data_IF_483600294055
#
_entry.id   IF_483600294055
#
_cell.length_a   1.000
_cell.length_b   1.000
_cell.length_c   1.000
_cell.angle_alpha   90.00
_cell.angle_beta   90.00
_cell.angle_gamma   90.00
#
_symmetry.space_group_name_H-M   'P 1'
#
loop_
_entity.id
_entity.type
_entity.pdbx_description
1 polymer ?
#
# COMPACT_ATOMS: atom_id res chain seq x y z
N UNK A 1 -15.11 23.12 -4.91
CA UNK A 1 -15.50 22.95 -4.03
C UNK A 1 -15.89 21.29 -3.55
N UNK A 2 -17.04 20.61 -4.69
CA UNK A 2 -17.10 19.19 -5.04
C UNK A 2 -16.26 18.44 -5.81
N UNK A 3 -15.17 19.42 -6.70
CA UNK A 3 -14.12 18.26 -7.59
C UNK A 3 -12.86 18.06 -6.06
N UNK A 4 -12.79 19.17 -5.23
CA UNK A 4 -11.55 19.00 -3.95
C UNK A 4 -12.40 17.38 -3.12
N UNK A 5 -13.66 18.03 -3.03
CA UNK A 5 -14.21 17.20 -1.97
C UNK A 5 -14.18 15.07 -2.43
N UNK A 6 -14.54 14.97 -3.69
CA UNK A 6 -14.51 14.01 -4.73
C UNK A 6 -12.94 13.46 -4.30
N UNK A 7 -12.21 13.75 -4.94
CA UNK A 7 -10.44 13.55 -4.98
C UNK A 7 -10.49 13.21 -3.40
N UNK A 8 -10.16 13.99 -2.27
CA UNK A 8 -10.13 14.02 -0.90
C UNK A 8 -11.03 13.07 -0.41
N UNK A 9 -11.85 12.38 -0.56
CA UNK A 9 -12.15 11.72 -0.25
C UNK A 9 -12.45 10.39 -0.35
N UNK A 10 -12.15 10.28 -2.26
CA UNK A 10 -11.77 9.22 -2.74
C UNK A 10 -10.19 8.73 -2.39
N UNK A 11 -9.14 9.49 -2.52
CA UNK A 11 -7.68 9.32 -2.30
C UNK A 11 -7.39 9.22 -0.80
N UNK A 12 -8.43 9.52 0.08
CA UNK A 12 -8.85 9.52 1.72
C UNK A 12 -8.40 7.62 1.52
N UNK A 13 -9.76 7.27 1.03
CA UNK A 13 -10.41 6.26 1.13
C UNK A 13 -9.64 4.82 0.09
N UNK A 14 -8.63 5.39 -0.63
CA UNK A 14 -7.87 4.30 -1.53
C UNK A 14 -6.50 4.15 -0.46
N UNK A 15 -5.88 5.19 0.26
CA UNK A 15 -5.13 5.39 1.43
C UNK A 15 -4.99 4.64 2.30
N UNK A 16 -6.05 4.74 3.14
CA UNK A 16 -6.15 3.60 4.12
C UNK A 16 -6.81 2.65 4.03
N UNK A 17 -7.32 2.08 2.98
CA UNK A 17 -7.56 0.84 2.33
C UNK A 17 -6.66 0.38 1.77
N UNK A 18 -5.14 0.68 1.44
CA UNK A 18 -4.05 0.23 0.72
C UNK A 18 -3.03 -0.12 2.17
N UNK A 19 -3.18 0.75 3.01
CA UNK A 19 -2.37 0.98 4.35
C UNK A 19 -2.83 -0.46 5.23
N UNK A 20 -4.36 -0.28 5.25
CA UNK A 20 -5.01 -1.74 5.97
C UNK A 20 -4.33 -2.86 5.03
N UNK A 21 -4.48 -2.87 3.67
CA UNK A 21 -4.23 -4.38 3.18
C UNK A 21 -2.49 -4.60 3.17
N UNK A 22 -1.78 -3.33 3.04
CA UNK A 22 -0.27 -3.81 3.78
C UNK A 22 -0.55 -4.18 5.08
N UNK A 23 -1.02 -3.70 6.16
CA UNK A 23 -1.00 -4.07 7.40
C UNK A 23 -1.62 -5.85 7.83
N UNK A 24 -2.14 -5.67 6.88
CA UNK A 24 -2.63 -7.38 7.22
C UNK A 24 -2.00 -7.90 6.70
N UNK A 25 -1.54 -7.60 5.31
CA UNK A 25 -0.40 -8.71 4.39
C UNK A 25 0.42 -8.80 4.79
N UNK A 26 1.27 -7.78 5.74
CA UNK A 26 2.72 -7.95 5.88
C UNK A 26 2.33 -8.95 7.33
N UNK A 27 1.65 -9.57 8.02
CA UNK A 27 1.26 -10.72 8.30
C UNK A 27 0.90 -12.05 7.49
N UNK A 28 0.70 -11.63 6.61
CA UNK A 28 0.96 -12.96 5.38
C UNK A 28 1.84 -12.93 4.86
N UNK A 29 3.57 -12.49 5.30
CA UNK A 29 4.96 -12.72 5.01
C UNK A 29 5.29 -12.94 6.10
N UNK A 30 4.68 -12.81 7.27
CA UNK A 30 5.81 -12.77 9.10
C UNK A 30 6.79 -11.17 8.93
N UNK A 31 6.41 -10.73 8.10
CA UNK A 31 7.33 -9.57 8.18
C UNK A 31 6.63 -8.31 7.16
N UNK A 32 7.72 -7.30 6.76
CA UNK A 32 7.32 -6.24 6.04
C UNK A 32 8.24 -6.47 4.60
N UNK A 33 9.10 -7.17 4.41
CA UNK A 33 9.46 -7.06 3.12
C UNK A 33 10.63 -8.55 3.31
N UNK A 34 11.00 -8.97 2.55
CA UNK A 34 12.11 -10.84 2.82
C UNK A 34 12.92 -10.46 1.15
N UNK A 35 14.08 -10.97 1.85
CA UNK A 35 15.11 -11.19 0.45
C UNK A 35 14.95 -12.68 0.40
N UNK A 36 14.66 -12.98 -0.53
CA UNK A 36 14.77 -14.79 -0.78
C UNK A 36 16.02 -15.31 -1.56
N UNK A 37 16.51 -16.52 -1.50
CA UNK A 37 17.25 -16.51 -2.11
C UNK A 37 17.26 -18.75 -2.55
N UNK A 38 17.61 -19.11 -3.26
CA UNK A 38 18.09 -20.92 -3.31
C UNK A 38 19.01 -21.32 -2.65
N UNK A 39 19.98 -20.15 -2.61
CA UNK A 39 21.51 -20.70 -1.87
C UNK A 39 21.56 -19.93 -0.28
N UNK A 40 22.39 -19.96 0.02
CA UNK A 40 22.61 -19.25 1.31
C UNK A 40 22.37 -17.61 1.79
N UNK A 41 22.00 -16.82 2.27
CA UNK A 41 22.16 -15.81 2.22
C UNK A 41 23.38 -15.26 3.13
N UNK A 42 24.05 -14.38 2.20
CA UNK A 42 25.65 -13.67 2.88
C UNK A 42 24.94 -13.31 4.08
N UNK A 43 25.77 -13.02 5.65
CA UNK A 43 25.82 -12.48 6.92
C UNK A 43 25.63 -11.45 6.66
N UNK A 44 26.39 -10.40 5.54
CA UNK A 44 26.58 -9.16 5.18
C UNK A 44 25.07 -8.79 4.74
N UNK A 45 24.40 -9.40 4.44
CA UNK A 45 22.96 -8.50 3.68
C UNK A 45 22.01 -8.32 5.23
N UNK A 46 22.21 -9.50 6.55
CA UNK A 46 21.84 -9.24 7.84
C UNK A 46 22.61 -7.94 8.29
N UNK A 47 23.80 -7.85 8.47
CA UNK A 47 24.75 -6.79 9.02
C UNK A 47 24.11 -5.79 8.29
N UNK A 48 24.19 -5.46 7.22
CA UNK A 48 23.49 -4.04 6.65
C UNK A 48 22.14 -3.84 6.78
N UNK A 49 21.18 -4.68 6.51
CA UNK A 49 20.23 -4.46 7.73
C UNK A 49 19.88 -4.28 8.85
N UNK A 50 20.85 -4.63 10.05
CA UNK A 50 20.82 -4.04 11.49
C UNK A 50 21.39 -3.06 11.45
N UNK A 51 22.18 -2.59 11.11
CA UNK A 51 23.34 -0.98 10.41
C UNK A 51 22.33 -0.09 10.31
N UNK A 52 21.35 -0.44 9.37
CA UNK A 52 19.75 0.35 9.43
C UNK A 52 18.69 0.45 10.40
N UNK A 53 18.91 -0.46 11.18
CA UNK A 53 18.05 -0.27 12.43
C UNK A 53 16.78 -0.93 12.02
N UNK A 54 16.93 -2.12 11.19
CA UNK A 54 15.79 -3.18 10.72
C UNK A 54 15.96 -4.43 11.57
N UNK A 55 14.89 -5.05 12.32
CA UNK A 55 14.91 -6.11 12.54
C UNK A 55 14.91 -7.47 11.36
N UNK A 56 15.41 -8.13 11.74
CA UNK A 56 16.02 -9.54 10.81
C UNK A 56 14.93 -10.49 11.66
N UNK A 57 14.91 -11.77 10.81
CA UNK A 57 14.68 -13.10 11.19
C UNK A 57 15.04 -14.24 9.96
N UNK A 58 15.69 -14.90 9.96
CA UNK A 58 16.19 -16.19 9.20
C UNK A 58 14.79 -17.54 9.01
N UNK A 59 14.70 -17.60 7.33
CA UNK A 59 13.94 -19.26 7.31
C UNK A 59 14.40 -20.03 6.35
N UNK A 60 14.47 -21.15 6.36
CA UNK A 60 14.96 -22.07 5.35
C UNK A 60 13.62 -23.20 5.44
N UNK A 61 13.17 -23.51 3.86
CA UNK A 61 11.74 -24.07 3.94
C UNK A 61 12.88 -25.15 3.08
N UNK A 62 12.12 -26.71 2.92
CA UNK A 62 12.81 -27.27 1.88
C UNK A 62 11.69 -28.65 2.26
N UNK A 63 10.68 -29.69 1.24
CA UNK A 63 10.65 -30.50 1.38
C UNK A 63 11.18 -31.66 2.07
N UNK A 64 10.98 -32.65 2.69
CA UNK A 64 11.61 -33.95 3.30
C UNK A 64 10.11 -34.85 3.62
N UNK A 65 10.81 -35.94 4.00
CA UNK A 65 10.10 -37.04 4.41
C UNK A 65 10.36 -37.23 6.13
N UNK A 66 9.11 -37.40 6.74
CA UNK A 66 9.33 -37.22 7.80
C UNK A 66 8.93 -38.80 8.58
N UNK A 67 9.96 -39.88 9.04
CA UNK A 67 9.33 -40.73 9.81
C UNK A 67 9.48 -41.07 11.47
N UNK A 68 8.73 -41.78 11.62
CA UNK A 68 8.43 -42.49 13.00
C UNK A 68 8.89 -43.90 13.18
N UNK A 69 9.15 -43.91 14.42
CA UNK A 69 9.56 -45.67 15.08
C UNK A 69 9.14 -46.29 14.69
N UNK A 70 7.62 -46.63 14.36
CA UNK A 70 6.76 -47.56 13.64
C UNK A 70 7.20 -47.62 11.82
N UNK A 71 8.56 -46.95 11.59
CA UNK A 71 8.43 -47.08 10.15
C UNK A 71 7.06 -46.35 9.51
N UNK A 72 6.28 -45.92 9.90
CA UNK A 72 5.04 -44.75 9.08
C UNK A 72 6.31 -43.85 8.77
N UNK A 73 5.70 -42.92 7.49
CA UNK A 73 6.59 -42.13 6.94
C UNK A 73 5.40 -40.81 6.08
N UNK A 74 5.42 -39.74 6.48
CA UNK A 74 4.81 -38.56 5.61
C UNK A 74 5.89 -37.84 4.71
N UNK A 75 5.39 -36.83 3.55
CA UNK A 75 6.39 -35.86 3.08
C UNK A 75 5.72 -34.77 4.02
N UNK A 76 6.55 -34.20 4.21
CA UNK A 76 6.00 -32.72 4.95
C UNK A 76 6.86 -31.37 4.48
N UNK A 77 6.21 -30.08 4.09
CA UNK A 77 7.26 -29.09 3.94
C UNK A 77 7.54 -28.55 5.59
N UNK A 78 8.89 -28.69 5.51
CA UNK A 78 10.09 -28.50 6.35
C UNK A 78 9.98 -27.14 6.37
N UNK A 79 9.90 -26.22 7.84
CA UNK A 79 10.41 -24.99 7.98
C UNK A 79 11.19 -24.85 8.95
N UNK A 80 13.04 -24.08 9.02
CA UNK A 80 13.17 -23.94 10.01
C UNK A 80 13.70 -22.42 9.88
N UNK A 81 13.13 -22.10 11.33
CA UNK A 81 12.91 -20.19 11.51
C UNK A 81 14.22 -19.91 12.81
N UNK A 82 14.75 -19.14 12.71
CA UNK A 82 15.80 -18.03 13.57
C UNK A 82 15.41 -17.87 14.36
N UNK A 83 15.93 -17.34 15.67
CA UNK A 83 15.42 -15.94 16.25
C UNK A 83 14.64 -14.75 16.10
N UNK A 84 13.79 -14.18 16.61
CA UNK A 84 12.90 -13.33 15.96
C UNK A 84 11.71 -13.86 15.43
N UNK A 85 11.47 -14.77 14.66
CA UNK A 85 10.62 -15.15 13.67
C UNK A 85 9.35 -14.76 14.40
N UNK A 86 7.83 -15.09 14.45
CA UNK A 86 7.80 -14.03 13.19
C UNK A 86 7.84 -12.79 13.33
N UNK A 87 8.65 -11.54 12.65
CA UNK A 87 8.44 -10.64 12.90
C UNK A 87 7.23 -10.06 12.57
N UNK A 88 6.48 -10.59 11.93
CA UNK A 88 4.66 -9.80 12.08
C UNK A 88 3.96 -10.71 12.15
N UNK A 89 3.02 -10.77 12.96
CA UNK A 89 2.19 -11.62 13.15
C UNK A 89 1.80 -12.80 14.62
N UNK A 90 1.59 -14.12 14.02
CA UNK A 90 1.65 -14.52 15.50
C UNK A 90 1.90 -15.49 15.03
N UNK A 91 1.95 -17.07 15.72
CA UNK A 91 2.07 -18.71 15.46
C UNK A 91 0.85 -19.07 16.74
N UNK A 92 0.05 -19.80 15.95
CA UNK A 92 -0.91 -20.52 16.81
C UNK A 92 -0.76 -22.08 16.97
N UNK A 93 -1.02 -22.36 18.08
CA UNK A 93 -0.53 -23.91 18.72
C UNK A 93 -1.40 -24.40 19.29
N UNK A 94 -1.26 -25.77 20.06
CA UNK A 94 -2.54 -26.21 20.77
C UNK A 94 -1.34 -27.47 21.05
N UNK A 95 -1.90 -28.10 22.07
CA UNK A 95 -1.55 -28.66 23.05
C UNK A 95 -2.02 -29.91 22.65
N UNK A 96 -3.23 -30.16 22.22
CA UNK A 96 -3.75 -31.02 21.69
C UNK A 96 -4.97 -31.15 20.29
N UNK A 97 -4.21 -32.04 19.00
CA UNK A 97 -5.09 -31.84 17.65
C UNK A 97 -5.83 -31.66 17.95
N UNK A 98 -6.45 -30.67 16.45
CA UNK A 98 -8.34 -29.95 16.88
C UNK A 98 -9.12 -29.27 17.90
N UNK A 99 -7.76 -28.66 18.88
CA UNK A 99 -8.68 -27.84 19.89
C UNK A 99 -8.74 -26.34 19.63
N UNK A 100 -9.22 -25.32 19.93
CA UNK A 100 -8.97 -23.94 19.85
C UNK A 100 -7.52 -23.66 19.49
N UNK A 101 -6.79 -23.05 18.85
CA UNK A 101 -5.61 -22.52 18.90
C UNK A 101 -5.07 -21.61 20.05
N UNK A 102 -4.10 -21.67 20.37
CA UNK A 102 -3.72 -20.45 21.42
C UNK A 102 -2.76 -19.62 20.29
N UNK A 103 -2.32 -18.21 20.83
CA UNK A 103 -1.83 -17.54 20.09
C UNK A 103 -0.05 -17.45 21.13
N UNK A 104 0.77 -17.83 19.93
CA UNK A 104 1.91 -17.85 20.75
C UNK A 104 3.68 -16.38 20.35
N UNK A 105 4.04 -16.32 20.72
CA UNK A 105 5.55 -15.97 20.57
C UNK A 105 6.63 -16.74 20.41
N UNK A 106 6.74 -17.82 21.04
CA UNK A 106 7.76 -18.73 21.67
C UNK A 106 7.71 -19.08 19.89
N UNK A 107 9.15 -19.98 20.14
CA UNK A 107 9.58 -21.23 18.90
C UNK A 107 9.86 -22.58 19.60
N UNK A 108 9.87 -23.61 18.74
CA UNK A 108 10.57 -24.74 19.25
C UNK A 108 11.68 -24.28 19.65
N UNK A 109 12.11 -25.23 21.33
CA UNK A 109 13.20 -25.62 21.54
C UNK A 109 14.54 -26.40 20.60
N UNK A 110 15.83 -26.21 21.13
CA UNK A 110 16.50 -26.91 20.09
C UNK A 110 16.25 -28.41 20.72
N UNK A 111 16.45 -29.34 19.06
CA UNK A 111 15.95 -30.71 19.26
C UNK A 111 14.54 -30.45 19.23
N UNK A 112 13.60 -29.69 19.26
CA UNK A 112 11.92 -29.80 19.30
C UNK A 112 11.32 -29.59 17.84
N UNK A 113 10.43 -30.36 17.64
CA UNK A 113 9.26 -29.85 16.65
C UNK A 113 7.91 -29.69 16.94
N UNK A 114 7.02 -28.55 16.20
CA UNK A 114 5.99 -28.63 16.00
C UNK A 114 5.39 -28.84 14.81
N UNK A 115 4.28 -29.73 15.10
CA UNK A 115 3.68 -30.83 13.11
C UNK A 115 2.65 -29.79 13.39
N UNK A 116 2.01 -30.15 12.01
CA UNK A 116 0.71 -29.83 11.45
C UNK A 116 -0.34 -30.71 12.54
N UNK A 117 -1.60 -30.60 12.59
CA UNK A 117 -2.23 -31.13 13.26
C UNK A 117 -2.55 -32.18 12.79
N UNK A 118 -2.81 -32.59 11.17
CA UNK A 118 -3.04 -33.26 10.54
C UNK A 118 -1.74 -34.56 10.08
N UNK A 119 -0.49 -34.23 10.63
CA UNK A 119 0.35 -35.55 10.75
C UNK A 119 0.14 -36.08 11.84
N UNK A 120 -0.75 -35.99 12.72
CA UNK A 120 -0.90 -36.73 14.25
C UNK A 120 -2.12 -37.86 14.08
N UNK A 121 -2.74 -37.91 13.22
CA UNK A 121 -3.36 -39.14 12.65
C UNK A 121 -2.77 -39.64 11.52
N UNK A 122 -2.31 -39.34 10.87
CA UNK A 122 -1.53 -40.03 9.77
C UNK A 122 -0.35 -40.82 10.10
N UNK A 123 0.81 -40.00 11.27
CA UNK A 123 1.70 -40.71 11.66
C UNK A 123 1.58 -41.70 12.59
N UNK A 124 0.06 -41.55 13.01
CA UNK A 124 -0.28 -42.38 14.61
C UNK A 124 1.03 -41.45 15.96
N UNK A 125 1.13 -40.49 16.28
CA UNK A 125 1.70 -40.13 16.47
C UNK A 125 1.14 -39.10 17.95
N UNK A 126 1.84 -39.11 18.78
CA UNK A 126 1.48 -38.24 20.23
C UNK A 126 2.26 -37.16 20.56
N UNK A 127 2.19 -36.29 21.66
CA UNK A 127 2.84 -34.90 21.97
C UNK A 127 3.77 -35.69 23.06
N UNK A 128 5.16 -35.47 22.36
CA UNK A 128 6.16 -36.07 23.32
C UNK A 128 7.16 -37.67 22.33
N UNK A 129 6.37 -37.99 21.58
CA UNK A 129 7.38 -38.73 20.39
C UNK A 129 8.17 -37.77 19.77
N UNK A 130 9.02 -38.79 19.17
CA UNK A 130 10.02 -38.64 18.06
C UNK A 130 9.77 -39.06 17.15
N UNK A 131 10.39 -38.01 16.03
CA UNK A 131 9.87 -38.14 14.62
C UNK A 131 11.41 -37.86 14.11
N UNK A 132 11.79 -38.68 13.24
CA UNK A 132 13.23 -38.94 12.35
C UNK A 132 12.96 -37.49 10.66
N UNK A 133 13.67 -36.82 11.21
CA UNK A 133 13.76 -35.54 9.54
C UNK A 133 15.26 -35.64 9.35
N UNK A 134 15.62 -36.31 7.99
CA UNK A 134 17.18 -36.67 7.42
C UNK A 134 17.46 -37.46 8.94
N UNK A 135 18.85 -37.27 9.63
CA UNK A 135 19.01 -37.90 10.00
C UNK A 135 19.11 -37.36 12.09
N UNK A 136 18.17 -36.18 11.89
CA UNK A 136 17.33 -35.68 13.83
C UNK A 136 16.57 -36.29 13.88
N UNK A 137 16.76 -36.85 14.88
CA UNK A 137 15.80 -37.23 15.84
C UNK A 137 15.09 -36.10 17.07
N UNK A 138 13.94 -35.68 16.44
CA UNK A 138 13.64 -34.39 17.32
C UNK A 138 12.16 -34.82 17.97
N UNK A 139 11.59 -34.42 19.08
CA UNK A 139 10.76 -34.27 19.63
C UNK A 139 9.12 -33.53 19.78
N UNK A 140 8.01 -34.21 19.29
CA UNK A 140 7.22 -33.32 19.12
C UNK A 140 6.68 -32.63 20.79
N UNK A 141 6.50 -31.04 20.45
CA UNK A 141 6.35 -30.56 21.96
C UNK A 141 4.96 -30.16 21.41
N UNK A 142 4.63 -29.13 20.71
CA UNK A 142 3.01 -28.63 20.33
C UNK A 142 2.73 -28.98 18.59
N UNK A 143 1.40 -28.77 18.65
CA UNK A 143 0.54 -28.76 17.66
C UNK A 143 0.45 -28.02 16.64
N UNK A 144 1.27 -27.37 15.84
CA UNK A 144 1.19 -26.47 15.02
C UNK A 144 -0.58 -26.10 14.26
N UNK A 145 -1.18 -25.22 14.24
CA UNK A 145 -2.30 -25.07 13.64
C UNK A 145 -1.99 -23.40 12.12
N UNK A 146 -1.52 -23.07 12.84
CA UNK A 146 -1.41 -21.26 11.78
C UNK A 146 -0.38 -21.03 12.00
N UNK A 147 0.15 -20.40 10.74
CA UNK A 147 1.90 -19.68 10.94
C UNK A 147 1.66 -18.29 10.15
N UNK A 148 2.07 -17.58 10.15
CA UNK A 148 1.55 -15.96 9.29
C UNK A 148 2.19 -16.45 7.61
N UNK A 149 3.18 -16.42 7.23
CA UNK A 149 3.37 -16.76 5.72
C UNK A 149 2.86 -18.09 5.38
N UNK A 150 1.95 -18.71 5.64
CA UNK A 150 1.65 -19.83 4.89
C UNK A 150 0.78 -19.61 3.56
N UNK A 151 1.50 -20.61 2.66
CA UNK A 151 0.71 -20.43 1.36
C UNK A 151 1.78 -19.46 0.03
N UNK A 152 3.03 -19.29 0.49
CA UNK A 152 3.59 -18.41 -0.38
C UNK A 152 4.52 -19.02 -1.44
N UNK A 153 4.33 -20.30 -1.73
CA UNK A 153 5.18 -21.37 -2.44
C UNK A 153 4.44 -22.91 -2.42
N UNK A 154 4.88 -23.23 -3.51
CA UNK A 154 4.06 -24.33 -4.07
C UNK A 154 4.31 -25.93 -2.91
N UNK A 155 5.54 -25.60 -1.83
CA UNK A 155 5.61 -26.17 -0.92
C UNK A 155 4.91 -26.36 0.13
N UNK A 156 4.52 -24.85 0.58
CA UNK A 156 3.05 -24.13 1.31
C UNK A 156 2.35 -25.69 1.31
N UNK A 157 1.83 -26.77 0.42
CA UNK A 157 0.92 -27.08 0.25
C UNK A 157 0.71 -28.52 1.50
N UNK A 158 2.20 -28.77 1.41
CA UNK A 158 1.41 -29.92 2.46
C UNK A 158 1.78 -29.62 3.86
N UNK A 159 1.50 -30.88 4.69
CA UNK A 159 1.30 -30.49 6.18
C UNK A 159 3.37 -29.91 6.54
N UNK A 160 2.76 -29.27 7.43
CA UNK A 160 3.93 -28.12 8.31
C UNK A 160 4.82 -28.83 9.21
N UNK A 161 6.21 -29.02 9.52
CA UNK A 161 6.90 -28.77 10.46
C UNK A 161 7.63 -27.86 10.75
N UNK A 162 7.40 -27.47 11.88
CA UNK A 162 8.40 -26.04 12.21
C UNK A 162 9.48 -26.56 13.14
N UNK A 163 10.98 -25.62 12.89
CA UNK A 163 12.05 -26.38 13.83
C UNK A 163 12.78 -25.13 13.65
N UNK A 164 13.83 -25.35 14.41
CA UNK A 164 15.07 -24.41 14.86
C UNK A 164 16.07 -24.62 13.35
N UNK A 165 16.35 -23.42 13.31
CA UNK A 165 17.38 -23.05 12.16
C UNK A 165 18.61 -23.75 12.75
N UNK A 166 18.87 -24.18 14.17
CA UNK A 166 20.20 -24.54 14.95
C UNK A 166 20.19 -26.05 14.18
N UNK A 167 18.90 -26.74 14.19
CA UNK A 167 18.98 -28.55 14.14
C UNK A 167 18.94 -28.38 12.71
N UNK A 168 18.88 -27.78 11.81
CA UNK A 168 19.19 -28.18 10.48
C UNK A 168 20.36 -29.16 10.06
N UNK A 169 21.76 -28.35 10.49
CA UNK A 169 23.18 -29.24 10.13
C UNK A 169 22.41 -30.90 10.55
N UNK A 170 22.01 -30.72 11.86
CA UNK A 170 21.96 -32.20 12.01
C UNK A 170 21.27 -33.29 11.46
N UNK A 171 20.16 -32.36 11.08
CA UNK A 171 19.13 -33.43 9.83
C UNK A 171 20.03 -33.88 8.45
N UNK A 172 21.38 -33.09 8.16
CA UNK A 172 21.80 -33.86 6.81
C UNK A 172 21.01 -33.89 5.60
N UNK A 173 20.11 -33.05 5.67
CA UNK A 173 19.20 -32.74 4.18
C UNK A 173 19.68 -32.02 3.28
N UNK A 174 20.45 -31.03 4.21
CA UNK A 174 20.76 -29.78 3.03
C UNK A 174 22.28 -30.30 2.20
N UNK A 175 21.88 -30.47 1.21
CA UNK A 175 23.43 -31.07 0.39
C UNK A 175 23.50 -30.58 -0.87
N UNK A 176 24.46 -30.13 -2.11
CA UNK A 176 24.29 -30.07 -3.50
C UNK A 176 23.53 -30.66 -4.46
N UNK A 177 22.32 -29.63 -4.82
CA UNK A 177 21.28 -30.02 -5.15
C UNK A 177 19.87 -30.30 -4.75
N UNK A 178 19.77 -30.12 -3.51
CA UNK A 178 18.59 -29.91 -2.52
C UNK A 178 17.68 -28.69 -2.84
N UNK A 179 16.62 -28.73 -3.19
CA UNK A 179 15.44 -27.91 -3.20
C UNK A 179 15.30 -27.16 -1.53
N UNK A 180 15.98 -26.03 -1.55
CA UNK A 180 15.96 -24.86 -0.43
C UNK A 180 15.65 -23.54 -0.82
N UNK A 181 14.76 -23.42 -0.33
CA UNK A 181 14.16 -21.85 0.05
C UNK A 181 14.45 -20.86 0.89
N UNK A 182 16.01 -20.37 1.07
CA UNK A 182 16.34 -19.08 2.18
C UNK A 182 15.55 -17.88 2.22
N UNK A 183 14.65 -17.40 3.17
CA UNK A 183 14.46 -15.86 3.33
C UNK A 183 15.05 -15.41 4.51
N UNK A 184 15.50 -14.43 3.88
CA UNK A 184 15.78 -13.05 5.04
C UNK A 184 14.76 -12.43 5.47
N UNK A 185 14.14 -12.42 6.32
CA UNK A 185 12.93 -11.60 6.75
C UNK A 185 13.45 -10.27 7.31
N UNK A 186 12.93 -9.17 6.64
CA UNK A 186 13.08 -7.76 7.38
C UNK A 186 12.02 -6.86 7.86
N UNK A 187 12.07 -6.34 9.22
CA UNK A 187 10.93 -5.36 9.35
C UNK A 187 11.52 -4.31 9.84
N UNK A 188 10.78 -2.94 9.84
CA UNK A 188 11.17 -1.47 9.68
C UNK A 188 10.64 -0.87 8.66
N UNK A 189 11.04 0.55 8.84
CA UNK A 189 10.70 1.62 8.08
C UNK A 189 10.58 1.39 6.46
N UNK A 190 10.01 1.83 6.42
CA UNK A 190 10.00 1.88 4.10
C UNK A 190 10.94 2.55 3.69
N UNK A 191 11.42 3.86 4.34
CA UNK A 191 12.81 4.22 4.15
C UNK A 191 14.00 3.80 3.96
N UNK A 192 13.90 3.42 5.02
CA UNK A 192 15.22 2.42 5.32
C UNK A 192 15.05 0.95 4.60
N UNK A 193 14.06 0.22 4.76
CA UNK A 193 13.90 -0.54 3.84
C UNK A 193 14.33 -0.45 2.01
N UNK A 194 14.13 0.54 1.47
CA UNK A 194 14.11 1.04 0.45
C UNK A 194 15.62 0.94 0.23
N UNK A 195 16.54 2.13 1.49
CA UNK A 195 17.70 2.22 1.74
C UNK A 195 18.88 0.97 1.06
N UNK A 196 18.21 -0.37 2.16
CA UNK A 196 18.69 -1.64 2.14
C UNK A 196 18.47 -2.22 0.67
N UNK A 197 17.97 -1.74 -0.27
CA UNK A 197 17.08 -2.50 -1.30
C UNK A 197 17.76 -1.83 -2.41
N UNK A 198 18.25 -0.51 -2.48
CA UNK A 198 19.03 0.22 -3.05
C UNK A 198 20.76 0.02 -2.54
N UNK A 199 21.14 -0.40 -1.68
CA UNK A 199 23.45 -0.82 -0.60
C UNK A 199 22.88 -2.21 -1.41
N UNK A 200 22.22 -2.95 -1.61
CA UNK A 200 23.00 -4.41 -1.91
C UNK A 200 22.26 -4.52 -3.29
N UNK A 201 22.23 -3.89 -4.12
CA UNK A 201 21.93 -3.98 -5.82
C UNK A 201 21.59 -5.42 -6.42
N UNK A 202 20.48 -5.81 -5.68
CA UNK A 202 19.75 -7.21 -5.96
C UNK A 202 19.36 -7.54 -6.80
N UNK A 203 18.81 -6.59 -7.88
CA UNK A 203 18.45 -6.28 -9.42
C UNK A 203 19.85 -6.99 -10.02
N UNK A 204 21.26 -6.53 -9.96
CA UNK A 204 22.74 -7.75 -10.47
C UNK A 204 22.88 -9.11 -9.99
N UNK A 205 21.66 -9.34 -9.47
CA UNK A 205 22.35 -10.68 -9.06
C UNK A 205 20.64 -11.90 -9.05
N UNK A 206 20.55 -12.74 -10.14
CA UNK A 206 19.73 -13.56 -9.88
C UNK A 206 19.55 -13.96 -9.23
N UNK A 207 20.29 -14.69 -8.39
CA UNK A 207 20.45 -15.71 -7.02
C UNK A 207 19.62 -15.03 -6.28
N UNK A 208 19.35 -13.53 -5.86
CA UNK A 208 18.30 -12.84 -5.23
C UNK A 208 17.16 -12.40 -5.63
N UNK A 209 15.96 -12.26 -4.85
CA UNK A 209 14.93 -11.67 -5.37
C UNK A 209 14.38 -11.13 -3.91
N UNK A 210 14.10 -9.70 -4.17
CA UNK A 210 13.58 -8.99 -3.13
C UNK A 210 12.11 -9.07 -3.15
N UNK A 211 11.32 -9.20 -2.81
CA UNK A 211 9.56 -9.72 -2.56
C UNK A 211 8.86 -8.46 -1.36
N UNK A 212 8.28 -7.86 -1.88
CA UNK A 212 7.16 -7.09 -1.12
C UNK A 212 6.10 -7.40 -1.18
N UNK A 213 5.06 -7.02 0.00
CA UNK A 213 3.45 -7.71 0.43
C UNK A 213 2.78 -7.47 -1.25
N UNK A 214 2.96 -6.76 -2.99
CA UNK A 214 2.44 -6.53 -3.49
C UNK A 214 3.18 -7.69 -4.63
N UNK A 215 3.94 -8.02 -4.55
CA UNK A 215 4.67 -9.06 -5.18
C UNK A 215 4.44 -10.50 -4.89
N UNK A 216 4.24 -10.80 -3.41
CA UNK A 216 4.25 -11.85 -2.84
C UNK A 216 2.83 -12.38 -3.09
N UNK A 217 1.80 -11.35 -3.36
CA UNK A 217 0.62 -12.20 -3.77
C UNK A 217 0.11 -11.15 -4.78
N UNK A 218 0.52 -11.92 -6.18
CA UNK A 218 -0.04 -11.01 -7.69
C UNK A 218 -1.84 -10.87 -7.98
N UNK A 219 -2.29 -11.82 -7.38
CA UNK A 219 -3.72 -11.74 -7.56
C UNK A 219 -4.60 -10.46 -6.75
N UNK A 220 -3.74 -10.36 -5.30
CA UNK A 220 -3.98 -9.50 -4.71
C UNK A 220 -3.31 -8.09 -4.73
N UNK A 221 -2.14 -8.18 -5.38
CA UNK A 221 -1.64 -6.77 -6.02
C UNK A 221 -2.25 -5.86 -7.08
N UNK A 222 -3.24 -7.36 -8.36
CA UNK A 222 -3.53 -7.05 -9.16
C UNK A 222 -5.07 -6.45 -9.32
N UNK A 223 -5.85 -6.77 -8.20
CA UNK A 223 -6.84 -6.46 -8.21
C UNK A 223 -6.84 -5.35 -7.16
N UNK A 224 -5.98 -5.05 -6.15
CA UNK A 224 -5.72 -3.68 -5.33
C UNK A 224 -5.59 -2.44 -6.42
N UNK A 225 -4.46 -2.70 -7.20
CA UNK A 225 -4.15 -1.83 -8.57
C UNK A 225 -5.56 -1.68 -9.76
N UNK A 226 -6.55 -2.77 -10.12
CA UNK A 226 -7.37 -2.61 -10.92
C UNK A 226 -8.33 -0.92 -10.25
N UNK A 227 -8.39 -1.59 -8.52
CA UNK A 227 -9.29 -1.10 -7.57
C UNK A 227 -9.45 0.72 -7.80
N UNK A 228 -8.03 0.80 -7.84
CA UNK A 228 -6.90 2.29 -7.60
C UNK A 228 -7.18 2.83 -8.78
N UNK A 229 -7.06 2.40 -9.92
CA UNK A 229 -7.09 2.91 -11.58
C UNK A 229 -8.46 3.40 -11.98
N UNK A 230 -9.40 2.33 -11.04
CA UNK A 230 -10.75 2.50 -11.24
C UNK A 230 -11.31 4.27 -10.32
N UNK A 231 -10.89 3.87 -9.35
CA UNK A 231 -11.08 5.29 -8.30
C UNK A 231 -10.42 6.35 -8.65
N UNK A 232 -9.70 6.16 -9.35
CA UNK A 232 -8.38 7.25 -10.32
C UNK A 232 -9.62 7.81 -11.14
N UNK A 233 -9.86 6.92 -12.15
CA UNK A 233 -10.61 7.37 -13.20
C UNK A 233 -11.55 7.76 -12.96
N UNK A 234 -12.75 7.85 -12.50
CA UNK A 234 -13.24 8.12 -11.67
C UNK A 234 -13.43 9.35 -10.97
N UNK A 235 -12.28 9.69 -10.00
CA UNK A 235 -11.50 11.19 -9.63
C UNK A 235 -11.92 11.99 -10.96
N UNK A 236 -11.11 11.37 -11.44
CA UNK A 236 -10.44 12.14 -12.88
C UNK A 236 -11.60 13.08 -13.94
N UNK A 237 -12.76 12.26 -13.92
CA UNK A 237 -14.03 12.34 -14.29
C UNK A 237 -14.73 13.12 -13.40
N UNK A 238 -14.61 13.29 -12.55
CA UNK A 238 -15.47 14.18 -11.36
C UNK A 238 -14.44 15.63 -11.40
N UNK A 239 -13.20 15.70 -11.54
CA UNK A 239 -12.54 17.11 -11.64
C UNK A 239 -12.63 17.77 -13.32
N UNK A 240 -13.11 16.95 -13.85
CA UNK A 240 -13.24 17.40 -15.31
C UNK A 240 -14.33 18.17 -15.64
N UNK A 241 -15.35 17.56 -14.93
CA UNK A 241 -16.83 18.07 -14.58
C UNK A 241 -17.08 19.03 -14.24
N UNK A 242 -16.18 19.44 -12.58
CA UNK A 242 -16.09 20.49 -12.04
C UNK A 242 -15.04 21.33 -12.60
N UNK A 243 -14.64 21.22 -13.23
CA UNK A 243 -13.24 22.42 -14.24
C UNK A 243 -14.23 22.56 -14.89
N UNK A 244 -14.73 22.14 -15.68
CA UNK A 244 -16.03 23.00 -17.02
C UNK A 244 -17.10 23.66 -15.93
N UNK A 245 -17.40 23.69 -15.03
CA UNK A 245 -18.62 23.89 -13.73
C UNK A 245 -17.42 25.50 -13.64
N UNK A 246 -16.56 25.22 -13.39
CA UNK A 246 -16.14 26.51 -12.56
C UNK A 246 -15.40 27.59 -13.83
N UNK A 247 -15.18 27.14 -15.40
CA UNK A 247 -15.26 27.55 -16.01
C UNK A 247 -16.48 28.56 -16.74
N UNK A 248 -17.42 28.18 -16.50
CA UNK A 248 -18.63 28.10 -17.04
C UNK A 248 -19.18 29.30 -16.12
N UNK A 249 -18.85 28.89 -14.57
CA UNK A 249 -18.63 30.10 -13.38
C UNK A 249 -17.83 31.15 -13.81
N UNK A 250 -17.00 30.99 -14.03
CA UNK A 250 -15.78 32.65 -14.16
C UNK A 250 -16.44 33.50 -15.63
N UNK A 251 -16.44 32.63 -16.54
CA UNK A 251 -16.68 33.00 -17.88
C UNK A 251 -18.39 34.17 -17.48
N UNK A 252 -19.24 33.44 -16.83
CA UNK A 252 -20.60 34.58 -16.15
C UNK A 252 -20.20 35.35 -14.93
N UNK A 253 -18.97 35.21 -14.58
CA UNK A 253 -18.65 36.05 -13.47
C UNK A 253 -17.48 37.12 -14.30
N UNK A 254 -16.95 36.94 -15.32
CA UNK A 254 -16.33 38.16 -16.24
C UNK A 254 -17.41 39.06 -16.75
N UNK A 255 -18.18 38.22 -17.68
CA UNK A 255 -19.35 38.76 -18.30
C UNK A 255 -19.84 39.81 -17.75
N UNK A 256 -20.21 39.55 -16.19
CA UNK A 256 -21.22 40.81 -15.09
C UNK A 256 -20.25 41.62 -15.40
N UNK A 257 -18.82 41.59 -14.99
CA UNK A 257 -17.95 42.68 -14.68
C UNK A 257 -17.25 43.40 -15.74
N UNK A 258 -17.47 43.24 -16.88
CA UNK A 258 -17.37 43.99 -18.05
C UNK A 258 -17.51 45.36 -17.60
N UNK A 259 -18.44 45.93 -17.65
CA UNK A 259 -19.41 47.34 -17.31
C UNK A 259 -17.81 48.16 -15.97
N UNK A 260 -18.09 47.27 -15.11
CA UNK A 260 -17.51 47.50 -13.85
C UNK A 260 -15.56 47.93 -14.20
N UNK A 261 -15.15 46.90 -15.14
CA UNK A 261 -13.55 47.04 -15.58
C UNK A 261 -13.06 48.17 -16.68
N UNK A 262 -14.39 48.31 -17.77
CA UNK A 262 -14.82 49.75 -18.30
C UNK A 262 -14.61 50.95 -17.18
N UNK A 263 -15.32 50.83 -16.69
CA UNK A 263 -15.49 52.16 -15.33
C UNK A 263 -13.84 52.45 -14.80
N UNK A 264 -13.21 51.13 -13.99
CA UNK A 264 -12.06 51.01 -13.60
C UNK A 264 -11.06 52.14 -14.74
N UNK A 265 -10.96 51.36 -16.12
CA UNK A 265 -10.09 52.04 -16.60
C UNK A 265 -10.25 53.47 -17.35
N UNK A 266 -11.50 53.76 -17.55
CA UNK A 266 -11.73 55.42 -17.48
C UNK A 266 -11.24 55.95 -16.18
N UNK A 267 -11.01 55.64 -15.08
CA UNK A 267 -10.82 56.08 -13.92
C UNK A 267 -8.98 56.13 -14.22
N UNK A 268 -8.48 55.35 -14.98
CA UNK A 268 -7.39 55.68 -15.14
C UNK A 268 -6.45 53.91 -14.24
N UNK A 269 -7.14 52.88 -13.98
CA UNK A 269 -6.75 51.73 -13.66
C UNK A 269 -5.72 51.13 -14.72
N UNK A 270 -4.93 50.53 -14.53
CA UNK A 270 -3.73 49.93 -15.82
C UNK A 270 -4.33 47.85 -15.74
N UNK A 271 -4.21 47.53 -17.08
CA UNK A 271 -5.00 46.58 -17.17
C UNK A 271 -4.00 45.59 -16.25
N UNK A 272 -2.98 45.32 -15.79
CA UNK A 272 -2.28 44.28 -15.48
C UNK A 272 -2.85 44.36 -13.38
N UNK A 273 -2.97 46.09 -13.50
CA UNK A 273 -3.64 46.04 -11.92
C UNK A 273 -5.68 45.25 -11.48
N UNK A 274 -5.72 45.49 -12.74
CA UNK A 274 -7.08 44.77 -12.68
C UNK A 274 -7.09 43.42 -12.63
N UNK A 275 -6.16 43.01 -13.57
CA UNK A 275 -5.76 41.19 -13.67
C UNK A 275 -5.40 41.07 -12.57
N UNK A 276 -4.50 40.95 -11.84
CA UNK A 276 -3.73 40.80 -10.25
C UNK A 276 -5.17 40.86 -9.48
N UNK A 277 -6.20 42.22 -9.20
CA UNK A 277 -7.20 42.44 -8.46
C UNK A 277 -8.18 40.97 -8.51
N UNK A 278 -8.27 40.42 -10.30
CA UNK A 278 -9.42 39.49 -10.29
C UNK A 278 -8.45 38.12 -9.66
N UNK A 279 -7.09 38.01 -10.05
CA UNK A 279 -6.71 36.60 -9.33
C UNK A 279 -6.10 36.66 -7.88
N UNK A 280 -6.26 37.92 -7.23
CA UNK A 280 -6.36 37.82 -5.99
C UNK A 280 -7.58 37.16 -5.36
N UNK A 281 -9.07 37.96 -6.03
CA UNK A 281 -10.06 37.31 -5.73
C UNK A 281 -10.34 35.94 -6.05
N UNK A 282 -9.76 35.18 -7.25
CA UNK A 282 -9.83 33.85 -7.47
C UNK A 282 -8.22 33.20 -6.80
N UNK A 283 -7.63 33.68 -6.46
CA UNK A 283 -6.96 33.02 -5.33
C UNK A 283 -7.88 32.74 -4.21
N UNK A 284 -8.35 33.64 -3.29
CA UNK A 284 -9.10 34.01 -2.08
C UNK A 284 -10.10 33.15 -2.03
N UNK A 285 -11.03 33.14 -3.06
CA UNK A 285 -12.27 32.30 -2.86
C UNK A 285 -11.87 31.06 -3.46
N UNK A 286 -11.14 30.51 -4.27
CA UNK A 286 -10.17 29.37 -4.52
C UNK A 286 -9.67 28.36 -3.43
N UNK A 287 -9.14 29.53 -2.40
CA UNK A 287 -8.42 28.54 -1.17
C UNK A 287 -9.51 28.34 -0.14
N UNK A 288 -10.70 29.38 0.23
CA UNK A 288 -11.73 28.97 0.79
C UNK A 288 -13.02 27.86 0.03
N UNK A 289 -13.19 27.58 -0.79
CA UNK A 289 -12.87 26.52 -1.67
C UNK A 289 -12.89 25.33 -1.23
N UNK A 290 -11.14 25.30 -1.76
CA UNK A 290 -10.36 24.35 -1.57
C UNK A 290 -10.81 23.53 -0.13
N UNK A 291 -10.18 24.72 1.37
CA UNK A 291 -10.78 23.92 2.98
C UNK A 291 -12.16 23.46 3.35
N UNK A 292 -13.15 24.25 2.88
CA UNK A 292 -14.69 23.57 2.66
C UNK A 292 -14.66 22.35 2.05
N UNK A 293 -13.64 22.08 0.61
CA UNK A 293 -13.41 21.03 -0.22
C UNK A 293 -13.46 20.09 0.12
N UNK A 294 -11.95 19.90 1.53
CA UNK A 294 -11.31 19.05 2.26
C UNK A 294 -12.04 18.92 3.15
N UNK A 295 -12.88 19.78 4.05
CA UNK A 295 -13.70 19.30 5.44
C UNK A 295 -14.88 18.70 4.91
N UNK A 296 -15.48 18.95 3.32
CA UNK A 296 -16.53 18.08 2.87
C UNK A 296 -16.11 16.40 2.66
N UNK A 297 -14.91 16.51 1.90
CA UNK A 297 -14.10 15.27 1.46
C UNK A 297 -14.01 14.68 2.20
N UNK A 298 -13.50 14.64 3.74
CA UNK A 298 -13.02 14.07 5.09
C UNK A 298 -14.03 13.88 5.52
N UNK A 299 -15.57 14.54 5.75
CA UNK A 299 -16.81 13.92 6.48
C UNK A 299 -17.30 12.91 5.39
N UNK A 300 -17.36 13.42 4.27
CA UNK A 300 -17.93 11.96 2.86
C UNK A 300 -16.92 10.84 3.10
N UNK A 301 -15.98 11.06 3.62
CA UNK A 301 -15.10 9.81 3.74
C UNK A 301 -15.26 9.07 5.22
N UNK A 302 -15.50 10.36 6.04
CA UNK A 302 -15.80 9.12 7.31
C UNK A 302 -17.31 8.61 7.37
N UNK A 303 -18.20 9.20 6.45
CA UNK A 303 -19.47 8.78 6.38
C UNK A 303 -19.49 7.32 5.55
N UNK A 304 -18.36 7.17 4.48
CA UNK A 304 -18.44 5.90 3.78
C UNK A 304 -17.68 4.94 4.66
N UNK A 305 -16.84 4.87 5.93
CA UNK A 305 -15.84 3.72 6.50
C UNK A 305 -17.05 3.61 7.89
N UNK A 306 -17.72 4.63 7.95
CA UNK A 306 -19.28 4.44 9.31
C UNK A 306 -19.85 3.09 8.22
N UNK A 307 -20.41 3.18 6.98
CA UNK A 307 -21.52 1.98 6.52
C UNK A 307 -20.47 1.20 6.38
N UNK A 308 -19.45 1.04 5.93
CA UNK A 308 -18.30 0.14 5.09
C UNK A 308 -17.58 -1.04 6.76
N UNK A 309 -17.95 -0.40 8.38
CA UNK A 309 -17.45 -1.00 9.43
C UNK A 309 -18.33 -2.39 9.57
N UNK A 310 -19.29 -2.44 9.22
CA UNK A 310 -20.46 -3.49 9.41
C UNK A 310 -20.17 -4.49 8.72
N UNK A 311 -19.16 -4.49 7.94
CA UNK A 311 -18.91 -5.52 6.08
C UNK A 311 -17.89 -5.99 6.44
N UNK A 312 -16.44 -5.04 6.83
CA UNK A 312 -15.18 -5.41 7.07
C UNK A 312 -15.08 -4.64 8.20
N UNK A 313 -14.25 -6.51 8.50
CA UNK A 313 -13.84 -6.54 9.94
C UNK A 313 -12.57 -6.09 10.32
N UNK A 314 -12.23 -4.89 9.26
CA UNK A 314 -10.61 -4.74 9.27
C UNK A 314 -10.48 -3.22 10.29
N UNK A 315 -9.89 -2.69 11.15
CA UNK A 315 -9.29 -1.69 11.62
C UNK A 315 -8.57 -1.04 10.43
N UNK A 316 -8.94 0.60 10.24
CA UNK A 316 -8.48 0.81 9.02
C UNK A 316 -7.51 1.88 9.91
N UNK A 317 -6.64 2.35 9.56
CA UNK A 317 -5.36 2.65 9.88
C UNK A 317 -5.52 4.39 9.98
N UNK A 318 -4.97 5.68 10.27
CA UNK A 318 -5.46 6.72 10.46
C UNK A 318 -4.31 7.03 9.28
N UNK A 319 -5.64 8.00 8.48
CA UNK A 319 -5.24 8.56 6.93
C UNK A 319 -3.94 8.90 7.22
N UNK A 320 -3.19 9.39 5.98
CA UNK A 320 -1.65 9.94 6.03
C UNK A 320 -1.90 11.69 5.93
N UNK A 321 -1.12 12.39 5.55
CA UNK A 321 -1.35 13.66 5.39
C UNK A 321 -1.57 13.79 3.56
N UNK A 322 -0.89 12.52 3.02
CA UNK A 322 -0.73 12.52 1.33
C UNK A 322 -1.85 12.82 0.64
N UNK A 323 -3.09 12.63 0.48
CA UNK A 323 -4.42 12.82 0.29
C UNK A 323 -5.07 13.85 0.60
N UNK A 324 -4.68 14.85 1.26
CA UNK A 324 -5.11 16.09 1.83
C UNK A 324 -4.14 17.34 0.67
N UNK A 325 -2.80 16.91 1.04
CA UNK A 325 -2.03 17.68 -0.04
C UNK A 325 -2.67 17.20 -1.56
N UNK A 326 -2.80 16.35 -2.22
CA UNK A 326 -3.25 15.83 -3.04
C UNK A 326 -4.59 16.77 -3.73
N UNK A 327 -5.27 16.66 -2.91
CA UNK A 327 -7.02 17.18 -2.76
C UNK A 327 -6.62 19.02 -2.98
N UNK A 328 -5.74 19.48 -2.28
CA UNK A 328 -5.20 20.80 -2.47
C UNK A 328 -4.47 21.59 -3.73
N UNK A 329 -3.65 20.60 -4.09
CA UNK A 329 -3.29 20.97 -5.19
C UNK A 329 -3.63 21.34 -6.23
N UNK A 330 -4.85 19.48 -6.32
CA UNK A 330 -5.58 19.80 -7.44
C UNK A 330 -6.49 20.90 -7.48
N UNK A 331 -7.14 21.02 -6.44
CA UNK A 331 -8.19 21.58 -6.71
C UNK A 331 -7.71 23.33 -7.16
N UNK A 332 -6.47 23.58 -6.24
CA UNK A 332 -5.78 24.93 -6.79
C UNK A 332 -5.69 25.09 -8.08
N UNK A 333 -4.75 23.77 -9.01
CA UNK A 333 -4.47 23.95 -10.17
C UNK A 333 -5.70 23.78 -11.30
N UNK A 334 -7.38 23.00 -10.64
CA UNK A 334 -8.20 23.11 -11.28
C UNK A 334 -8.63 24.44 -11.28
N UNK A 335 -8.98 25.29 -10.43
CA UNK A 335 -9.29 26.70 -10.31
C UNK A 335 -8.32 27.42 -10.96
N UNK A 336 -7.09 27.79 -10.88
CA UNK A 336 -6.60 28.38 -11.82
C UNK A 336 -6.59 28.31 -13.13
N UNK A 337 -6.00 26.55 -13.83
CA UNK A 337 -6.55 26.50 -15.11
C UNK A 337 -7.88 26.74 -15.71
N UNK A 338 -9.11 26.50 -15.08
CA UNK A 338 -10.13 26.75 -15.44
C UNK A 338 -10.92 27.96 -15.17
N UNK A 339 -10.60 28.88 -14.73
CA UNK A 339 -11.30 29.96 -14.15
C UNK A 339 -10.29 31.26 -14.58
N UNK A 340 -8.57 31.00 -14.98
CA UNK A 340 -7.94 32.23 -15.46
C UNK A 340 -8.15 32.31 -16.86
N UNK A 341 -8.68 31.17 -17.76
CA UNK A 341 -8.93 32.16 -19.20
C UNK A 341 -9.92 33.06 -19.47
N UNK A 342 -10.97 32.83 -18.80
CA UNK A 342 -12.24 33.83 -18.69
C UNK A 342 -12.09 35.35 -18.16
N UNK A 343 -10.72 35.27 -17.36
CA UNK A 343 -10.52 36.46 -16.81
C UNK A 343 -9.16 37.28 -17.31
N UNK A 344 -8.63 36.20 -17.94
CA UNK A 344 -7.42 37.18 -19.03
C UNK A 344 -8.36 38.06 -19.67
N UNK A 345 -9.55 37.57 -20.16
CA UNK A 345 -9.91 38.87 -21.23
C UNK A 345 -10.52 39.78 -20.85
N UNK A 346 -10.61 40.33 -19.28
CA UNK A 346 -11.02 41.24 -18.80
C UNK A 346 -9.91 42.15 -18.90
N UNK A 347 -8.87 41.94 -18.94
CA UNK A 347 -7.92 43.16 -19.81
C UNK A 347 -7.77 43.59 -20.76
N UNK A 348 -8.69 42.76 -21.39
CA UNK A 348 -8.49 43.43 -22.81
C UNK A 348 -9.76 44.56 -23.53
N UNK A 349 -10.76 44.22 -22.77
CA UNK A 349 -12.05 45.30 -22.51
C UNK A 349 -11.81 46.37 -22.78
N UNK A 350 -12.54 47.08 -23.49
CA UNK A 350 -12.09 48.82 -24.46
C UNK A 350 -12.91 49.34 -23.48
N UNK A 351 -12.34 50.55 -22.83
CA UNK A 351 -13.03 51.59 -21.94
C UNK A 351 -14.39 52.16 -22.60
N UNK A 352 -14.48 51.95 -24.03
CA UNK A 352 -15.35 52.64 -25.10
C UNK A 352 -16.54 51.78 -24.78
N UNK A 353 -16.63 50.52 -24.29
CA UNK A 353 -17.79 49.92 -24.35
C UNK A 353 -19.22 50.41 -23.44
N UNK A 354 -18.72 51.23 -22.35
CA UNK A 354 -19.43 52.05 -21.07
C UNK A 354 -20.83 52.99 -22.16
N UNK A 355 -19.60 53.78 -23.21
CA UNK A 355 -19.79 54.94 -23.50
C UNK A 355 -21.04 54.28 -24.57
N UNK A 356 -21.11 52.99 -25.36
CA UNK A 356 -21.57 52.51 -26.48
C UNK A 356 -22.18 51.08 -26.23
N UNK A 357 -23.10 51.21 -25.94
CA UNK A 357 -23.72 49.43 -25.25
C UNK A 357 -24.37 49.05 -25.85
N UNK A 358 -24.34 49.19 -27.09
CA UNK A 358 -24.81 48.41 -28.77
C UNK A 358 -23.71 48.05 -29.87
N UNK A 359 -22.64 48.24 -29.31
CA UNK A 359 -21.21 47.14 -29.92
C UNK A 359 -21.61 45.61 -29.85
N UNK A 360 -21.96 45.10 -30.49
CA UNK A 360 -22.26 43.62 -30.17
C UNK A 360 -20.83 42.92 -30.09
N UNK A 361 -21.43 41.66 -29.46
CA UNK A 361 -20.56 40.78 -29.05
C UNK A 361 -19.49 40.63 -29.99
N UNK A 362 -18.36 40.06 -28.95
CA UNK A 362 -16.73 39.52 -29.52
C UNK A 362 -17.01 38.33 -30.25
N UNK A 363 -16.33 38.08 -31.47
CA UNK A 363 -16.29 37.06 -32.10
C UNK A 363 -15.88 36.08 -31.26
N UNK A 364 -16.20 34.60 -32.00
CA UNK A 364 -16.17 33.12 -31.37
C UNK A 364 -14.51 32.77 -31.66
N UNK A 365 -13.23 33.49 -31.24
CA UNK A 365 -12.25 32.82 -31.05
C UNK A 365 -11.56 32.04 -29.70
N UNK A 366 -13.26 31.71 -28.91
CA UNK A 366 -12.96 31.09 -27.89
C UNK A 366 -12.72 29.25 -27.60
N UNK A 367 -13.03 28.89 -28.65
CA UNK A 367 -12.74 27.60 -28.81
C UNK A 367 -10.89 27.24 -28.70
N UNK A 368 -10.69 28.21 -29.39
CA UNK A 368 -9.02 27.52 -29.71
C UNK A 368 -7.81 28.36 -28.77
N UNK A 369 -8.58 29.13 -27.15
CA UNK A 369 -7.68 29.21 -25.85
C UNK A 369 -7.74 27.78 -25.32
N UNK A 370 -8.66 27.22 -25.49
CA UNK A 370 -9.00 25.70 -24.39
C UNK A 370 -8.47 24.49 -24.97
N UNK A 371 -7.79 24.97 -26.09
CA UNK A 371 -7.03 23.59 -27.31
C UNK A 371 -5.12 23.42 -27.20
N UNK A 372 -5.65 24.57 -26.35
CA UNK A 372 -3.81 25.42 -26.13
C UNK A 372 -3.53 24.43 -24.83
N UNK A 373 -4.00 24.24 -23.88
CA UNK A 373 -3.51 24.01 -22.56
C UNK A 373 -3.99 22.98 -22.42
#
# INVERSE_FOLDING_TARGET
MVAVGTVTAVSLFVDRLHQALLKESSTFLAADRYIGSSAKIPDEFRQAAVELGLDTADTLSFPSMVFTADEKNSLVSVKAVGPGYPLRGVLRVTDVPFTPPVATTELPEQGEVWLDGRLFPSLGVELGDQVEVGYAKLTISKVLTSEPDRGGSMYDLGPRLLMRIEDVPATQVVQPGSRLSYRLLLRGDDGALDTLKGQLDLEEDPNFWWRSIKESSPTIGSALNRAESFLLLGGLLGVLLAGVAVALSAHRYARRHYDHVGVLKTLGATPNQILYSYIGLLVAVGSIAVSLGLLVGSGLHMGIVLLLQSLIPVELPMPSARPFLLGAVTGLICAIAFALPPLLHLKNISPMRVIRRDVGAAPPSQIASYGAA
#
